data_IF_031510683148
#
_entry.id   IF_031510683148
#
_cell.length_a   1.000
_cell.length_b   1.000
_cell.length_c   1.000
_cell.angle_alpha   90.00
_cell.angle_beta   90.00
_cell.angle_gamma   90.00
#
_symmetry.space_group_name_H-M   'P 1'
#
loop_
_entity.id
_entity.type
_entity.pdbx_description
1 polymer ?
#
# COMPACT_ATOMS: atom_id res chain seq x y z
N UNK A 1 -14.87 -26.23 87.79
CA UNK A 1 -14.22 -25.42 87.65
C UNK A 1 -13.19 -25.17 86.65
N UNK A 2 -13.07 -24.23 85.85
CA UNK A 2 -12.46 -23.11 84.90
C UNK A 2 -11.49 -23.91 83.96
N UNK A 3 -11.07 -23.67 83.11
CA UNK A 3 -11.11 -22.70 82.21
C UNK A 3 -10.90 -23.42 80.55
N UNK A 4 -11.55 -22.93 79.69
CA UNK A 4 -11.37 -22.19 78.29
C UNK A 4 -10.06 -22.72 77.58
N UNK A 5 -10.10 -22.97 75.70
CA UNK A 5 -10.80 -21.92 75.19
C UNK A 5 -10.26 -22.68 73.65
N UNK A 6 -11.30 -22.15 72.69
CA UNK A 6 -10.73 -22.39 71.50
C UNK A 6 -10.20 -21.43 70.60
N UNK A 7 -9.48 -22.02 69.47
CA UNK A 7 -9.05 -21.12 68.29
C UNK A 7 -8.44 -22.54 67.51
N UNK A 8 -8.76 -22.51 66.58
CA UNK A 8 -8.76 -22.24 65.42
C UNK A 8 -7.67 -22.02 64.43
N UNK A 9 -7.39 -23.09 63.23
CA UNK A 9 -6.32 -23.36 62.52
C UNK A 9 -6.27 -22.09 61.68
N UNK A 10 -4.72 -21.53 61.60
CA UNK A 10 -4.77 -20.19 60.19
C UNK A 10 -3.60 -20.71 59.27
N UNK A 11 -3.99 -21.64 58.61
CA UNK A 11 -3.28 -21.96 57.46
C UNK A 11 -3.12 -20.96 56.33
N UNK A 12 -1.84 -20.14 56.74
CA UNK A 12 -1.59 -19.33 55.52
C UNK A 12 -0.67 -19.28 54.30
N UNK A 13 -1.76 -19.42 53.46
CA UNK A 13 -1.31 -19.86 51.53
C UNK A 13 -0.43 -18.88 51.51
N UNK A 14 0.93 -18.66 51.17
CA UNK A 14 1.47 -17.77 50.52
C UNK A 14 1.09 -17.89 48.96
N UNK A 15 0.59 -17.09 48.37
CA UNK A 15 0.33 -16.84 47.25
C UNK A 15 1.82 -16.43 46.71
N UNK A 16 2.06 -17.72 45.95
CA UNK A 16 3.45 -17.11 45.00
C UNK A 16 2.95 -16.30 43.65
N UNK A 17 3.07 -15.04 44.05
CA UNK A 17 2.78 -14.32 42.81
C UNK A 17 3.94 -14.11 41.48
N UNK A 18 3.37 -15.34 40.35
CA UNK A 18 4.07 -15.54 39.25
C UNK A 18 3.44 -14.68 38.56
N UNK A 19 5.10 -13.23 38.63
CA UNK A 19 5.06 -12.54 37.20
C UNK A 19 5.39 -13.16 36.40
N UNK A 20 4.51 -13.53 35.24
CA UNK A 20 4.59 -13.73 34.42
C UNK A 20 4.67 -12.48 33.24
N UNK A 21 5.85 -12.11 33.09
CA UNK A 21 6.42 -10.68 32.23
C UNK A 21 6.05 -12.04 31.00
N UNK A 22 4.65 -11.35 30.28
CA UNK A 22 4.36 -11.27 28.67
C UNK A 22 5.32 -10.43 28.40
N UNK A 23 6.31 -11.63 27.07
CA UNK A 23 7.37 -11.01 26.61
C UNK A 23 6.06 -9.85 25.42
N UNK A 24 5.93 -8.37 25.76
CA UNK A 24 5.62 -7.43 24.86
C UNK A 24 6.19 -7.94 23.77
N UNK A 25 4.92 -8.37 22.97
CA UNK A 25 5.35 -8.83 21.12
C UNK A 25 5.66 -7.05 20.67
N UNK A 26 7.28 -7.15 20.42
CA UNK A 26 7.79 -6.02 19.78
C UNK A 26 6.91 -6.13 18.23
N UNK A 27 5.89 -5.23 18.41
CA UNK A 27 5.36 -5.20 16.85
C UNK A 27 6.76 -4.73 16.18
N UNK A 28 7.11 -6.06 15.04
CA UNK A 28 7.90 -5.81 13.94
C UNK A 28 7.48 -4.39 13.00
N UNK A 29 8.30 -3.68 13.22
CA UNK A 29 8.16 -2.10 12.63
C UNK A 29 8.69 -2.72 10.84
N UNK A 30 7.35 -2.68 10.33
CA UNK A 30 7.15 -3.05 8.92
C UNK A 30 7.91 -1.56 8.38
N UNK A 31 9.13 -1.53 7.82
CA UNK A 31 9.77 -0.02 7.61
C UNK A 31 9.09 -0.09 6.03
N UNK A 32 7.97 0.70 6.11
CA UNK A 32 7.69 1.28 4.52
C UNK A 32 9.00 2.23 4.17
N UNK A 33 9.60 1.76 2.94
CA UNK A 33 10.93 2.50 2.09
C UNK A 33 10.39 3.13 0.88
N UNK A 34 10.48 4.79 1.20
CA UNK A 34 9.90 5.44 -0.15
C UNK A 34 11.03 6.21 -0.97
N UNK A 35 11.24 6.87 -1.77
CA UNK A 35 11.99 7.60 -2.84
C UNK A 35 11.54 8.68 -3.95
N UNK A 36 11.96 9.59 -3.65
CA UNK A 36 11.41 10.72 -4.01
C UNK A 36 12.56 10.71 -5.11
N UNK A 37 11.99 10.66 -6.27
CA UNK A 37 12.87 11.39 -7.56
C UNK A 37 12.38 12.33 -8.19
N UNK A 38 13.47 13.19 -8.02
CA UNK A 38 13.25 14.42 -9.43
C UNK A 38 13.07 14.03 -11.04
N UNK A 39 12.06 14.28 -11.79
CA UNK A 39 11.76 13.78 -13.14
C UNK A 39 13.23 14.67 -14.00
N UNK A 40 14.66 13.72 -13.85
CA UNK A 40 15.60 14.05 -14.66
C UNK A 40 14.94 13.03 -16.21
N UNK A 41 15.12 13.88 -17.21
CA UNK A 41 14.54 12.97 -18.16
C UNK A 41 15.52 12.03 -18.51
N UNK A 42 14.70 10.53 -19.11
CA UNK A 42 15.19 9.62 -19.79
C UNK A 42 14.52 8.07 -19.56
N UNK A 43 13.66 8.42 -18.70
CA UNK A 43 12.47 7.01 -18.14
C UNK A 43 11.50 7.70 -18.75
N UNK A 44 10.22 6.38 -18.21
CA UNK A 44 8.21 6.62 -18.48
C UNK A 44 8.28 7.12 -17.44
N UNK A 45 8.75 6.97 -16.15
CA UNK A 45 8.51 7.92 -15.00
C UNK A 45 8.55 9.28 -14.92
N UNK A 46 7.07 9.60 -15.58
CA UNK A 46 7.04 11.18 -15.84
C UNK A 46 5.47 11.82 -15.56
N UNK A 47 5.17 13.16 -15.02
CA UNK A 47 3.86 13.41 -15.05
C UNK A 47 3.16 13.35 -16.09
N UNK A 48 3.61 13.39 -17.36
CA UNK A 48 2.61 13.23 -18.43
C UNK A 48 2.70 12.24 -18.89
N UNK A 49 3.20 11.47 -18.64
CA UNK A 49 2.74 9.32 -18.86
C UNK A 49 2.26 8.52 -17.84
N UNK A 50 2.14 9.15 -16.30
CA UNK A 50 1.20 9.04 -15.45
C UNK A 50 -0.40 9.59 -15.35
N UNK A 51 -0.15 10.99 -16.31
CA UNK A 51 -1.16 11.54 -16.70
C UNK A 51 -2.05 10.70 -17.78
N UNK A 52 -1.71 10.39 -18.86
CA UNK A 52 -1.82 8.91 -19.95
C UNK A 52 -2.30 8.12 -19.22
N UNK A 53 -2.02 7.52 -18.61
CA UNK A 53 -2.32 6.20 -17.90
C UNK A 53 -3.64 6.56 -16.60
N UNK A 54 -3.67 7.61 -16.09
CA UNK A 54 -4.68 8.32 -15.27
C UNK A 54 -6.14 8.46 -16.50
N UNK A 55 -5.74 8.75 -16.77
CA UNK A 55 -7.11 9.11 -18.06
C UNK A 55 -7.36 7.68 -19.12
N UNK A 56 -6.73 6.83 -18.94
CA UNK A 56 -6.80 5.47 -19.73
C UNK A 56 -7.62 4.65 -18.53
N UNK A 57 -7.20 4.62 -17.56
CA UNK A 57 -8.10 3.94 -16.48
C UNK A 57 -9.31 4.73 -16.54
N UNK A 58 -9.84 6.05 -16.39
CA UNK A 58 -11.14 6.58 -15.63
C UNK A 58 -12.20 6.19 -16.84
N UNK A 59 -11.29 6.33 -18.44
CA UNK A 59 -12.10 6.23 -19.49
C UNK A 59 -12.63 5.17 -19.77
N UNK A 60 -11.69 3.94 -19.30
CA UNK A 60 -12.19 2.87 -19.87
C UNK A 60 -11.89 1.41 -19.11
N UNK A 61 -11.70 1.36 -17.80
CA UNK A 61 -11.10 0.80 -16.18
C UNK A 61 -12.87 0.16 -15.93
N UNK A 62 -12.80 -0.49 -15.17
CA UNK A 62 -13.35 -1.33 -14.70
C UNK A 62 -13.46 -0.97 -13.28
N UNK A 63 -13.96 -1.49 -12.25
CA UNK A 63 -14.36 -0.82 -11.55
C UNK A 63 -13.66 -2.35 -10.39
N UNK A 64 -12.58 -2.02 -9.35
CA UNK A 64 -12.75 -3.34 -8.63
C UNK A 64 -11.89 -3.08 -7.12
N UNK A 65 -11.67 -3.77 -6.09
CA UNK A 65 -11.36 -3.54 -5.08
C UNK A 65 -10.00 -4.48 -4.58
N UNK A 66 -8.95 -3.95 -3.97
CA UNK A 66 -7.76 -4.36 -3.76
C UNK A 66 -7.49 -4.21 -2.57
N UNK A 67 -8.05 -3.33 -1.13
CA UNK A 67 -7.33 -3.65 -0.50
C UNK A 67 -8.94 -3.08 0.33
N UNK A 68 -9.02 -3.22 1.64
CA UNK A 68 -10.16 -2.89 2.90
C UNK A 68 -10.19 -1.62 2.83
N UNK A 69 -9.16 -0.44 2.37
CA UNK A 69 -9.56 1.18 2.44
C UNK A 69 -10.01 1.77 1.49
N UNK A 70 -9.73 0.89 0.34
CA UNK A 70 -10.34 1.50 -0.82
C UNK A 70 -11.31 0.73 -1.81
N UNK A 71 -12.38 0.85 -1.71
CA UNK A 71 -13.08 -0.28 -2.79
C UNK A 71 -13.77 1.09 -3.49
N UNK A 72 -14.52 -0.20 -5.13
CA UNK A 72 -14.81 0.46 -6.35
C UNK A 72 -13.60 0.98 -6.82
N UNK A 73 -12.45 0.94 -6.50
CA UNK A 73 -11.44 1.67 -7.12
C UNK A 73 -11.62 1.70 -9.47
N UNK A 74 -11.04 2.73 -9.62
CA UNK A 74 -11.04 2.78 -10.87
C UNK A 74 -9.66 1.86 -11.19
N UNK A 75 -9.87 0.78 -12.05
CA UNK A 75 -9.16 0.26 -12.45
C UNK A 75 -8.67 -0.39 -14.01
N UNK A 76 -7.29 -0.58 -14.39
CA UNK A 76 -7.16 -1.24 -15.70
C UNK A 76 -6.52 -2.26 -15.70
N UNK A 77 -6.56 -3.44 -16.18
CA UNK A 77 -5.79 -4.60 -16.87
C UNK A 77 -4.96 -4.38 -17.35
N UNK A 78 -3.72 -4.62 -17.37
CA UNK A 78 -2.58 -4.22 -18.95
C UNK A 78 -1.62 -5.38 -18.57
N UNK A 79 -1.77 -6.46 -19.60
CA UNK A 79 -0.78 -7.76 -19.57
C UNK A 79 -0.35 -8.62 -18.50
N UNK A 80 -1.53 -8.58 -17.66
CA UNK A 80 -1.57 -9.37 -16.09
C UNK A 80 -1.17 -8.61 -15.10
N UNK A 81 -0.69 -6.97 -15.18
CA UNK A 81 -0.36 -6.39 -13.96
C UNK A 81 -2.02 -5.14 -14.38
N UNK A 82 -2.32 -5.04 -12.96
CA UNK A 82 -4.05 -4.46 -12.35
C UNK A 82 -3.44 -3.08 -11.80
N UNK A 83 -4.02 -2.32 -12.39
CA UNK A 83 -3.42 -0.72 -11.92
C UNK A 83 -5.11 -0.21 -11.64
N UNK A 84 -4.72 0.34 -10.18
CA UNK A 84 -5.83 0.97 -9.81
C UNK A 84 -5.12 2.70 -9.46
N UNK A 85 -6.48 3.38 -8.84
CA UNK A 85 -6.04 4.84 -8.97
C UNK A 85 -6.91 5.02 -7.06
N UNK A 86 -6.35 5.66 -6.40
CA UNK A 86 -6.19 5.64 -4.77
C UNK A 86 -6.56 7.27 -4.56
N UNK A 87 -7.13 7.29 -4.00
CA UNK A 87 -8.09 9.13 -3.56
C UNK A 87 -7.16 9.27 -2.68
N UNK A 88 -6.88 10.98 -3.42
CA UNK A 88 -6.21 11.52 -2.21
C UNK A 88 -6.60 11.91 -0.66
N UNK A 89 -8.06 11.85 -0.48
CA UNK A 89 -8.81 12.23 0.60
C UNK A 89 -8.62 10.89 1.59
N UNK A 90 -7.69 9.66 1.23
CA UNK A 90 -7.88 8.76 1.85
C UNK A 90 -9.15 8.04 2.29
N UNK A 91 -9.70 7.47 3.47
CA UNK A 91 -10.98 7.06 3.66
C UNK A 91 -12.65 7.47 3.85
N UNK A 92 -12.13 8.88 3.63
CA UNK A 92 -13.04 9.65 3.48
C UNK A 92 -14.00 9.80 1.86
N UNK A 93 -13.09 9.43 1.01
CA UNK A 93 -13.71 8.61 -0.62
C UNK A 93 -12.96 7.11 -0.73
N UNK A 94 -13.24 6.76 0.48
CA UNK A 94 -13.24 5.01 0.50
C UNK A 94 -13.93 4.30 -0.94
N UNK A 95 -15.22 5.04 -1.74
CA UNK A 95 -15.69 4.72 -2.94
C UNK A 95 -14.97 5.29 -4.06
N UNK A 96 -14.30 5.69 -3.48
CA UNK A 96 -12.98 6.35 -5.34
C UNK A 96 -13.86 7.05 -5.97
N UNK A 97 -14.60 7.80 -5.81
CA UNK A 97 -16.04 8.79 -6.16
C UNK A 97 -14.74 9.91 -6.73
N UNK A 98 -14.83 10.32 -8.13
CA UNK A 98 -13.66 11.10 -9.55
C UNK A 98 -14.49 12.33 -8.91
N UNK A 99 -15.14 12.65 -8.64
CA UNK A 99 -16.26 14.14 -8.11
C UNK A 99 -14.89 14.69 -7.11
N UNK A 100 -14.64 13.70 -6.18
CA UNK A 100 -13.94 13.87 -4.99
C UNK A 100 -12.29 13.59 -4.56
N UNK A 101 -11.75 13.54 -6.03
CA UNK A 101 -9.89 13.11 -5.95
C UNK A 101 -9.77 13.10 -7.32
N UNK A 102 -8.56 13.65 -7.32
CA UNK A 102 -7.33 14.27 -8.78
C UNK A 102 -6.95 12.53 -9.01
N UNK A 103 -6.57 11.73 -7.92
CA UNK A 103 -6.17 10.61 -7.88
C UNK A 103 -4.53 11.02 -8.00
N UNK A 104 -4.16 11.33 -7.17
CA UNK A 104 -2.20 11.83 -7.09
C UNK A 104 -1.42 10.19 -6.76
N UNK A 105 -2.21 9.35 -6.99
CA UNK A 105 -1.64 7.91 -6.52
C UNK A 105 -2.22 7.19 -7.26
N UNK A 106 -0.94 6.45 -8.17
CA UNK A 106 -1.19 5.21 -9.07
C UNK A 106 -0.98 4.20 -8.10
N UNK A 107 -1.27 3.14 -7.81
CA UNK A 107 -0.92 1.70 -7.70
C UNK A 107 -0.51 1.00 -8.95
N UNK A 108 0.03 -0.02 -8.81
CA UNK A 108 0.54 -1.12 -9.91
C UNK A 108 0.81 -2.35 -9.27
N UNK A 109 0.15 -3.01 -9.27
CA UNK A 109 -0.47 -4.30 -8.83
C UNK A 109 0.61 -5.04 -9.52
N UNK A 110 1.09 -6.72 -8.74
CA UNK A 110 1.60 -7.40 -9.29
C UNK A 110 1.17 -8.55 -8.88
N UNK A 111 1.52 -10.03 -9.22
CA UNK A 111 0.51 -10.88 -8.19
C UNK A 111 1.28 -10.98 -6.86
N UNK A 112 2.25 -10.52 -6.64
CA UNK A 112 3.00 -10.52 -5.29
C UNK A 112 3.58 -9.50 -4.43
N UNK A 113 3.12 -7.91 -5.13
CA UNK A 113 3.47 -7.16 -4.82
C UNK A 113 2.82 -5.61 -5.45
N UNK A 114 2.29 -4.61 -4.71
CA UNK A 114 2.12 -3.41 -4.81
C UNK A 114 3.14 -2.44 -4.64
N UNK A 115 3.02 -1.36 -5.82
CA UNK A 115 3.83 -0.49 -6.29
C UNK A 115 3.15 0.75 -5.78
N UNK A 116 2.92 1.89 -5.16
CA UNK A 116 2.47 3.16 -5.20
C UNK A 116 3.51 4.03 -5.72
N UNK A 117 3.00 4.76 -6.79
CA UNK A 117 3.57 6.02 -7.59
C UNK A 117 2.64 7.13 -7.11
N UNK A 118 3.50 7.93 -6.65
CA UNK A 118 2.64 9.17 -5.98
C UNK A 118 3.02 10.21 -6.93
N UNK A 119 2.10 11.24 -7.46
CA UNK A 119 2.31 12.38 -8.22
C UNK A 119 2.67 13.82 -7.47
N UNK A 120 3.99 13.90 -6.88
CA UNK A 120 4.37 14.87 -6.21
C UNK A 120 4.67 16.02 -7.28
N UNK A 121 4.75 17.56 -6.80
CA UNK A 121 5.44 18.02 -7.14
C UNK A 121 6.76 19.14 -6.96
N UNK A 122 7.84 19.22 -7.61
CA UNK A 122 7.83 18.52 -9.16
C UNK A 122 7.94 17.25 -9.82
N UNK A 123 8.01 16.59 -8.69
CA UNK A 123 8.39 15.01 -8.83
C UNK A 123 7.54 14.12 -9.15
N UNK A 124 8.31 12.63 -9.00
CA UNK A 124 7.22 11.55 -8.42
C UNK A 124 7.60 10.95 -7.51
N UNK A 125 7.46 10.54 -6.55
CA UNK A 125 7.44 9.34 -5.47
C UNK A 125 7.46 7.83 -5.44
N UNK A 126 7.96 7.39 -5.33
CA UNK A 126 8.21 5.52 -5.27
C UNK A 126 7.78 4.89 -3.97
N UNK A 127 6.54 4.39 -3.55
CA UNK A 127 6.71 3.28 -2.11
C UNK A 127 6.57 2.12 -2.54
N UNK A 128 7.59 1.69 -1.54
CA UNK A 128 7.29 -0.01 -1.72
C UNK A 128 7.78 -0.23 -0.49
N UNK A 129 7.00 -1.99 -0.47
CA UNK A 129 7.11 -2.14 0.70
C UNK A 129 8.20 -3.06 1.03
N UNK A 130 8.98 -2.86 2.12
CA UNK A 130 9.97 -3.57 2.93
C UNK A 130 11.41 -4.08 1.95
N UNK A 131 12.53 -3.69 2.89
CA UNK A 131 13.79 -4.06 2.46
C UNK A 131 14.64 -3.71 1.27
N UNK A 132 14.06 -2.64 0.00
CA UNK A 132 15.37 -2.00 -0.75
C UNK A 132 16.64 -1.59 0.02
N UNK A 133 17.39 -2.36 0.40
CA UNK A 133 18.80 -2.26 0.75
C UNK A 133 19.25 -1.24 -0.63
N UNK A 134 19.91 -0.06 0.34
CA UNK A 134 20.70 1.41 -1.10
C UNK A 134 21.21 0.60 -2.49
N UNK A 135 21.20 -0.40 -2.80
CA UNK A 135 21.92 -0.69 -3.87
C UNK A 135 20.60 -1.49 -4.49
N UNK A 136 19.67 -2.31 -3.94
CA UNK A 136 18.43 -2.43 -4.42
C UNK A 136 17.38 -1.64 -5.49
N UNK A 137 17.59 -0.48 -4.91
CA UNK A 137 16.69 0.45 -4.62
C UNK A 137 16.28 1.22 -6.88
N UNK A 138 17.66 1.12 -7.20
CA UNK A 138 17.90 1.97 -9.02
C UNK A 138 17.26 0.87 -9.62
N UNK A 139 17.41 -0.80 -9.07
CA UNK A 139 16.69 -1.59 -9.95
C UNK A 139 14.76 -1.73 -9.92
N UNK A 140 14.44 -1.66 -8.41
CA UNK A 140 13.05 -1.08 -8.10
C UNK A 140 12.66 -0.22 -8.89
N UNK A 141 13.29 1.10 -9.36
CA UNK A 141 12.75 2.16 -10.02
C UNK A 141 12.76 2.20 -11.43
N UNK A 142 14.04 0.94 -12.10
CA UNK A 142 13.95 0.26 -13.31
C UNK A 142 13.24 -0.55 -13.71
N UNK A 143 12.68 -0.98 -12.81
CA UNK A 143 11.66 -2.16 -13.05
C UNK A 143 10.21 -1.66 -12.95
N UNK A 144 10.01 -0.14 -12.05
CA UNK A 144 8.43 0.40 -12.32
C UNK A 144 8.60 0.74 -13.52
N UNK A 145 9.65 1.87 -14.17
CA UNK A 145 9.55 2.26 -15.05
C UNK A 145 9.39 1.41 -16.58
N UNK A 146 9.73 0.27 -16.34
CA UNK A 146 9.66 -0.41 -17.09
C UNK A 146 8.26 -0.98 -16.99
N UNK A 147 7.84 -1.47 -16.17
CA UNK A 147 6.11 -1.50 -16.02
C UNK A 147 5.33 -0.54 -16.44
N UNK A 148 5.85 0.87 -16.29
CA UNK A 148 4.87 1.91 -16.66
C UNK A 148 4.73 2.17 -18.14
N UNK A 149 6.19 1.82 -18.56
CA UNK A 149 6.47 1.77 -20.40
C UNK A 149 5.36 0.68 -21.06
N UNK A 150 5.75 -0.69 -20.34
CA UNK A 150 4.44 -1.28 -21.31
C UNK A 150 3.12 -1.41 -21.17
N UNK A 151 3.25 -0.50 -19.93
CA UNK A 151 1.47 0.18 -19.44
C UNK A 151 1.22 1.80 -20.81
N UNK A 152 1.79 2.17 -20.80
CA UNK A 152 2.08 3.35 -21.86
C UNK A 152 2.20 2.86 -23.03
N UNK A 153 2.42 1.51 -23.23
CA UNK A 153 2.87 1.06 -25.17
C UNK A 153 1.31 0.80 -25.51
N UNK A 154 0.45 -0.24 -24.47
CA UNK A 154 -0.75 -0.33 -24.74
C UNK A 154 -1.81 0.48 -24.47
N UNK A 155 -1.42 1.26 -23.59
CA UNK A 155 -2.38 3.00 -23.81
C UNK A 155 -2.37 3.10 -24.98
N UNK A 156 -1.76 3.49 -25.72
CA UNK A 156 -1.59 4.31 -26.57
C UNK A 156 -1.64 3.65 -28.08
N UNK A 157 -1.89 2.28 -27.77
CA UNK A 157 -2.54 1.72 -29.07
C UNK A 157 -3.29 1.08 -28.66
N UNK A 158 -4.73 1.40 -28.30
CA UNK A 158 -5.82 0.24 -28.58
C UNK A 158 -5.94 -0.62 -28.98
N UNK A 159 -5.65 -1.44 -28.77
CA UNK A 159 -6.20 -3.19 -29.64
C UNK A 159 -7.21 -2.74 -30.78
N UNK A 160 -7.46 -3.26 -31.47
CA UNK A 160 -9.03 -3.32 -32.08
C UNK A 160 -9.76 -3.51 -31.75
N UNK A 161 -11.43 -2.71 -31.92
CA UNK A 161 -12.34 -3.05 -30.93
C UNK A 161 -12.44 -4.53 -31.07
N UNK A 162 -12.57 -4.91 -29.57
CA UNK A 162 -13.35 -6.59 -29.35
C UNK A 162 -14.61 -7.00 -30.43
N UNK A 163 -14.77 -7.89 -31.15
CA UNK A 163 -15.54 -8.45 -31.61
C UNK A 163 -17.07 -8.56 -30.72
#
# INVERSE_FOLDING_TARGET
MHRATTAAARMRILAALLLLSVPCAAAEDYGISSVTMTIAGGGHLTRSALTEIKNAILKSGKRQTYCNMYNDNPTLLVDGLALYLNPDSGQENGDCDETKSDFQTLIVATDNHYYQVEFITPGIRIHFEKSAEADGLSDYVRMVDALVGRVLAKVRTPGPPGP
#
